data_IF_150530351377
#
_entry.id   IF_150530351377
#
_cell.length_a   1.000
_cell.length_b   1.000
_cell.length_c   1.000
_cell.angle_alpha   90.00
_cell.angle_beta   90.00
_cell.angle_gamma   90.00
#
_symmetry.space_group_name_H-M   'P 1'
#
loop_
_entity.id
_entity.type
_entity.pdbx_description
1 polymer ?
#
# COMPACT_ATOMS: atom_id res chain seq x y z
N UNK A 1 -13.76 -17.63 51.32
CA UNK A 1 -14.41 -16.31 51.49
C UNK A 1 -13.83 -14.89 50.84
N UNK A 2 -13.64 -14.69 49.70
CA UNK A 2 -14.54 -14.94 48.35
C UNK A 2 -13.50 -14.49 47.09
N UNK A 3 -13.22 -14.87 46.13
CA UNK A 3 -12.93 -14.89 45.31
C UNK A 3 -12.04 -14.39 44.14
N UNK A 4 -11.10 -14.80 43.32
CA UNK A 4 -10.76 -13.95 42.25
C UNK A 4 -11.80 -14.01 41.06
N UNK A 5 -11.80 -12.56 39.97
CA UNK A 5 -13.01 -12.46 38.79
C UNK A 5 -11.56 -12.53 37.74
N UNK A 6 -11.25 -13.58 36.85
CA UNK A 6 -11.57 -13.37 35.70
C UNK A 6 -12.62 -13.68 34.99
N UNK A 7 -12.83 -13.06 34.09
CA UNK A 7 -14.10 -12.96 32.51
C UNK A 7 -14.65 -12.11 32.46
N UNK A 8 -14.14 -10.97 31.19
CA UNK A 8 -14.64 -10.29 30.51
C UNK A 8 -13.71 -10.23 29.62
N UNK A 9 -14.14 -10.47 28.11
CA UNK A 9 -15.55 -11.23 27.52
C UNK A 9 -15.06 -12.26 26.24
N UNK A 10 -15.90 -13.12 26.11
CA UNK A 10 -15.80 -14.11 25.40
C UNK A 10 -16.30 -13.50 24.44
N UNK A 11 -15.89 -13.00 23.09
CA UNK A 11 -16.74 -12.94 21.61
C UNK A 11 -16.58 -14.18 20.99
N UNK A 12 -17.37 -14.95 20.85
CA UNK A 12 -17.07 -16.26 19.68
C UNK A 12 -17.82 -15.51 18.50
N UNK A 13 -16.78 -14.95 17.57
CA UNK A 13 -17.20 -14.76 16.14
C UNK A 13 -17.35 -16.09 15.62
N UNK A 14 -18.90 -16.62 15.71
CA UNK A 14 -19.10 -17.43 14.69
C UNK A 14 -19.66 -17.04 12.81
N UNK A 15 -19.11 -17.23 12.03
CA UNK A 15 -19.87 -17.21 10.89
C UNK A 15 -19.20 -18.17 10.06
N UNK A 16 -19.20 -19.63 10.26
CA UNK A 16 -18.93 -20.74 9.48
C UNK A 16 -19.80 -20.29 8.58
N UNK A 17 -19.65 -20.32 7.23
CA UNK A 17 -20.32 -20.53 6.21
C UNK A 17 -19.75 -20.11 4.88
N UNK A 18 -19.01 -21.22 4.33
CA UNK A 18 -18.71 -21.02 2.59
C UNK A 18 -18.89 -21.95 1.91
N UNK A 19 -19.89 -22.45 1.66
CA UNK A 19 -19.90 -23.19 0.64
C UNK A 19 -19.16 -23.06 -0.73
N UNK A 20 -18.51 -24.15 -1.42
CA UNK A 20 -17.46 -24.80 -2.01
C UNK A 20 -18.01 -23.73 -3.95
N UNK A 21 -17.19 -23.46 -4.13
CA UNK A 21 -18.09 -23.10 -5.50
C UNK A 21 -16.39 -22.59 -6.52
N UNK A 22 -16.02 -23.52 -7.39
CA UNK A 22 -14.39 -23.15 -8.25
C UNK A 22 -14.72 -21.91 -9.38
N UNK A 23 -15.23 -20.93 -9.21
CA UNK A 23 -14.71 -20.24 -10.26
C UNK A 23 -12.90 -19.83 -10.73
N UNK A 24 -12.94 -20.88 -11.61
CA UNK A 24 -11.29 -19.89 -12.45
C UNK A 24 -11.50 -19.34 -12.85
N UNK A 25 -10.01 -18.37 -12.42
CA UNK A 25 -9.66 -17.61 -13.32
C UNK A 25 -8.20 -17.15 -12.92
N UNK A 26 -6.67 -17.92 -14.22
CA UNK A 26 -5.57 -18.03 -14.01
C UNK A 26 -5.47 -16.30 -14.04
N UNK A 27 -4.73 -15.85 -13.03
CA UNK A 27 -3.95 -14.31 -13.74
C UNK A 27 -2.58 -14.68 -12.78
N UNK A 28 -1.38 -14.40 -13.34
CA UNK A 28 -0.24 -15.12 -12.80
C UNK A 28 0.22 -14.32 -12.12
N UNK A 29 -0.04 -13.41 -10.54
CA UNK A 29 0.55 -12.54 -9.95
C UNK A 29 1.80 -12.75 -9.70
N UNK A 30 2.98 -11.70 -10.21
CA UNK A 30 3.98 -11.54 -9.63
C UNK A 30 4.19 -11.35 -8.30
N UNK A 31 4.31 -12.65 -7.88
CA UNK A 31 4.35 -12.75 -6.24
C UNK A 31 5.69 -11.73 -5.68
N UNK A 32 5.65 -10.79 -5.83
CA UNK A 32 5.96 -9.53 -4.55
C UNK A 32 6.10 -10.10 -3.26
N UNK A 33 7.15 -10.53 -2.54
CA UNK A 33 7.38 -11.06 -1.66
C UNK A 33 6.39 -10.74 -0.25
N UNK A 34 5.08 -11.48 -0.16
CA UNK A 34 4.53 -11.36 1.00
C UNK A 34 4.36 -11.92 2.09
N UNK A 35 4.76 -11.26 3.15
CA UNK A 35 4.94 -11.30 4.43
C UNK A 35 3.97 -10.52 5.10
N UNK A 36 3.25 -9.92 4.34
CA UNK A 36 2.05 -8.90 5.38
C UNK A 36 0.93 -9.52 4.33
N UNK A 37 -0.27 -9.08 4.41
CA UNK A 37 -1.54 -8.98 4.41
C UNK A 37 -2.13 -7.92 3.47
N UNK A 38 -1.09 -7.82 1.99
CA UNK A 38 -1.58 -6.81 0.85
C UNK A 38 -2.22 -7.43 0.21
N UNK A 39 -3.28 -6.33 -0.02
CA UNK A 39 -4.32 -6.01 -0.99
C UNK A 39 -4.35 -5.40 -2.11
N UNK A 40 -4.72 -5.78 -2.99
CA UNK A 40 -4.89 -5.16 -4.24
C UNK A 40 -5.02 -3.52 -4.12
N UNK A 41 -4.78 -2.54 -4.77
CA UNK A 41 -5.34 -1.36 -5.08
C UNK A 41 -6.05 -1.57 -6.18
N UNK A 42 -7.89 -1.54 -5.91
CA UNK A 42 -8.88 -1.22 -6.74
C UNK A 42 -8.78 -0.18 -7.77
N UNK A 43 -8.72 0.80 -7.31
CA UNK A 43 -8.81 2.24 -8.16
C UNK A 43 -7.25 2.85 -7.77
N UNK A 44 -6.48 2.43 -8.53
CA UNK A 44 -5.38 3.48 -9.00
C UNK A 44 -5.55 5.14 -9.26
N UNK A 45 -6.71 5.49 -9.85
CA UNK A 45 -6.90 6.34 -9.99
C UNK A 45 -7.52 7.33 -8.62
N UNK A 46 -8.10 6.37 -7.48
CA UNK A 46 -8.62 7.28 -6.45
C UNK A 46 -7.44 8.39 -6.03
N UNK A 47 -8.23 9.68 -5.49
CA UNK A 47 -7.80 10.87 -5.50
C UNK A 47 -6.85 11.08 -4.38
N UNK A 48 -6.92 10.14 -3.29
CA UNK A 48 -6.15 9.72 -2.25
C UNK A 48 -4.77 8.85 -2.72
N UNK A 49 -4.70 7.89 -4.08
CA UNK A 49 -3.57 7.68 -4.24
C UNK A 49 -3.35 8.27 -5.14
N UNK A 50 -3.26 9.09 -5.97
CA UNK A 50 -3.06 10.15 -6.71
C UNK A 50 -1.80 11.10 -6.04
N UNK A 51 -2.58 11.39 -4.51
CA UNK A 51 -1.74 12.55 -3.98
C UNK A 51 -0.84 11.60 -3.16
N UNK A 52 -0.57 10.23 -2.50
CA UNK A 52 0.60 10.05 -2.24
C UNK A 52 0.94 9.43 -3.33
N UNK A 53 0.84 9.16 -4.73
CA UNK A 53 1.93 8.98 -5.36
C UNK A 53 2.81 10.36 -6.28
N UNK A 54 2.15 11.61 -6.20
CA UNK A 54 2.62 13.03 -5.99
C UNK A 54 3.30 13.51 -4.96
N UNK A 55 3.06 12.46 -3.39
CA UNK A 55 4.31 13.18 -2.50
C UNK A 55 5.27 12.28 -2.50
N UNK A 56 4.99 10.89 -2.81
CA UNK A 56 6.39 10.16 -2.78
C UNK A 56 7.55 10.85 -4.02
N UNK A 57 7.01 11.17 -5.06
CA UNK A 57 7.73 11.79 -6.57
C UNK A 57 8.41 13.17 -5.73
N UNK A 58 7.77 14.03 -4.83
CA UNK A 58 8.28 15.17 -4.11
C UNK A 58 8.90 14.96 -2.78
N UNK A 59 8.72 14.19 -2.36
CA UNK A 59 9.28 13.85 -1.27
C UNK A 59 10.98 12.90 -1.55
N UNK A 60 10.76 11.93 -2.98
CA UNK A 60 12.06 11.99 -3.30
C UNK A 60 12.97 12.42 -3.95
N UNK A 61 12.91 13.96 -4.76
CA UNK A 61 13.04 14.72 -5.75
C UNK A 61 13.62 16.04 -4.30
N UNK A 62 12.98 15.86 -3.24
CA UNK A 62 13.41 16.89 -2.21
C UNK A 62 15.08 16.06 -1.64
N UNK A 63 14.78 14.51 -1.43
CA UNK A 63 15.69 14.00 -0.52
C UNK A 63 17.17 13.50 -1.39
N UNK A 64 16.93 12.93 -2.79
CA UNK A 64 17.93 12.61 -4.05
C UNK A 64 18.90 13.68 -4.81
N UNK A 65 17.65 15.13 -4.83
CA UNK A 65 18.25 16.15 -5.60
C UNK A 65 17.79 16.09 -7.26
N UNK A 66 17.15 15.24 -7.38
CA UNK A 66 16.16 14.51 -8.41
C UNK A 66 15.44 15.91 -8.97
N UNK A 67 14.76 15.43 -10.29
CA UNK A 67 13.76 16.39 -10.88
C UNK A 67 12.47 15.83 -11.47
N UNK A 68 12.26 14.55 -10.94
CA UNK A 68 11.01 13.53 -11.64
C UNK A 68 9.69 14.32 -11.76
N UNK A 69 8.84 13.82 -13.03
CA UNK A 69 7.59 14.61 -12.84
C UNK A 69 6.44 12.92 -13.00
N UNK A 70 5.89 12.75 -12.11
CA UNK A 70 4.80 11.94 -12.03
C UNK A 70 4.26 11.89 -13.64
N UNK A 71 3.76 10.57 -13.95
CA UNK A 71 3.44 10.46 -15.36
C UNK A 71 1.44 10.15 -14.68
N UNK A 72 1.69 8.41 -14.27
CA UNK A 72 0.77 7.94 -14.03
C UNK A 72 1.51 6.68 -12.95
N UNK A 73 -0.33 6.76 -12.39
CA UNK A 73 0.22 5.22 -11.01
C UNK A 73 -0.60 3.97 -12.14
N UNK A 74 -0.05 3.18 -12.16
CA UNK A 74 -0.28 1.69 -12.49
C UNK A 74 -0.90 1.13 -11.32
N UNK A 75 -0.69 1.11 -10.30
CA UNK A 75 -1.37 0.38 -8.95
C UNK A 75 -0.75 0.40 -8.14
N UNK A 76 -0.98 -0.80 -7.53
CA UNK A 76 -0.23 -0.88 -6.50
C UNK A 76 -1.09 -1.78 -5.14
N UNK A 77 -0.63 -2.26 -4.02
CA UNK A 77 -1.22 -2.90 -3.15
C UNK A 77 -0.57 -2.03 -1.46
N UNK A 78 -1.88 -1.90 -0.48
CA UNK A 78 -2.25 -1.64 0.36
C UNK A 78 -2.01 -2.75 1.44
N UNK A 79 -1.49 -1.94 3.05
CA UNK A 79 -1.50 -3.33 4.05
C UNK A 79 -2.39 -2.55 5.15
N UNK A 80 -3.34 -2.60 5.86
CA UNK A 80 -3.59 -1.79 7.20
C UNK A 80 -2.79 -2.44 7.84
N UNK A 81 -2.35 -1.37 9.13
CA UNK A 81 -1.63 -1.81 9.96
C UNK A 81 -1.80 -0.49 11.51
N UNK A 82 -1.76 -1.54 12.55
CA UNK A 82 -1.99 -0.81 13.71
C UNK A 82 -1.63 0.58 13.31
N UNK A 83 -3.10 1.26 13.35
CA UNK A 83 -3.27 3.05 13.17
C UNK A 83 -2.66 3.50 12.04
N UNK A 84 -2.32 3.01 10.77
CA UNK A 84 -2.74 3.93 9.59
C UNK A 84 -2.23 2.59 8.86
N UNK A 85 -1.73 2.79 7.50
CA UNK A 85 -1.64 2.25 5.97
C UNK A 85 -0.51 2.00 5.56
N UNK A 86 0.02 1.13 4.85
CA UNK A 86 1.21 1.25 4.29
C UNK A 86 1.01 0.62 2.49
N UNK A 87 1.56 1.76 1.81
CA UNK A 87 1.27 1.69 0.00
C UNK A 87 2.34 1.23 -0.61
N UNK A 88 2.09 0.20 -1.67
CA UNK A 88 2.94 0.20 -2.21
C UNK A 88 2.19 0.33 -3.72
N UNK A 89 3.57 1.36 -4.24
CA UNK A 89 2.81 2.09 -5.55
C UNK A 89 3.78 1.86 -6.64
N UNK A 90 2.95 0.88 -7.75
CA UNK A 90 3.84 1.52 -8.88
C UNK A 90 3.39 2.57 -9.72
N UNK A 91 4.41 3.06 -9.90
CA UNK A 91 4.23 4.41 -10.43
C UNK A 91 5.18 4.86 -12.08
N UNK A 92 4.56 5.50 -12.84
CA UNK A 92 5.66 5.99 -13.66
C UNK A 92 6.21 7.57 -13.35
N UNK A 93 7.36 7.88 -13.72
CA UNK A 93 7.79 8.99 -13.46
C UNK A 93 9.11 9.02 -14.60
N UNK A 94 9.33 10.65 -15.00
CA UNK A 94 9.98 10.89 -15.94
C UNK A 94 10.72 12.20 -15.92
N UNK A 95 12.27 12.36 -15.88
CA UNK A 95 13.22 13.07 -15.88
C UNK A 95 13.06 14.22 -16.93
N UNK A 96 13.82 15.74 -16.64
CA UNK A 96 13.57 16.38 -18.14
C UNK A 96 14.14 15.90 -19.56
N UNK A 97 13.56 15.45 -20.39
CA UNK A 97 13.87 15.03 -21.32
C UNK A 97 14.50 14.02 -21.79
N UNK A 98 14.08 13.17 -20.34
CA UNK A 98 14.17 11.20 -20.84
C UNK A 98 13.13 10.61 -21.30
N UNK A 99 12.88 9.28 -20.98
CA UNK A 99 11.93 8.82 -21.32
C UNK A 99 11.32 8.06 -19.68
N UNK A 100 10.09 7.68 -19.65
CA UNK A 100 9.48 7.52 -18.67
C UNK A 100 10.10 6.08 -18.27
N UNK A 101 10.27 6.53 -17.21
CA UNK A 101 10.72 5.15 -16.02
C UNK A 101 9.71 4.77 -14.76
N UNK A 102 9.88 3.14 -14.58
CA UNK A 102 8.95 2.91 -13.29
C UNK A 102 9.54 2.63 -12.34
N UNK A 103 8.76 2.95 -11.21
CA UNK A 103 9.24 3.02 -9.86
C UNK A 103 8.23 2.29 -8.78
N UNK A 104 8.89 1.78 -8.11
CA UNK A 104 7.87 1.29 -6.73
C UNK A 104 8.16 2.25 -5.69
N UNK A 105 7.08 2.85 -5.24
CA UNK A 105 7.15 3.84 -4.04
C UNK A 105 6.37 3.07 -3.26
N UNK A 106 7.11 3.18 -1.50
CA UNK A 106 6.70 2.64 -0.59
C UNK A 106 6.02 3.50 0.02
N UNK A 107 4.82 3.84 0.41
CA UNK A 107 4.50 5.47 1.31
C UNK A 107 3.85 5.01 3.15
N UNK A 108 3.89 5.28 3.85
CA UNK A 108 3.09 4.88 5.09
C UNK A 108 2.58 6.03 5.21
N UNK A 109 1.37 5.59 6.11
CA UNK A 109 0.37 6.49 7.00
C UNK A 109 0.26 6.21 7.93
N UNK A 110 0.02 7.13 9.39
CA UNK A 110 -0.01 6.73 10.23
C UNK A 110 -0.81 7.59 10.81
N UNK A 111 -2.10 7.74 11.43
CA UNK A 111 -3.12 8.43 11.80
C UNK A 111 -2.86 9.40 13.06
N UNK A 112 -1.06 8.89 13.89
CA UNK A 112 -0.74 10.02 14.75
C UNK A 112 0.19 10.95 14.17
N UNK A 113 0.46 10.70 12.43
CA UNK A 113 1.42 12.51 12.16
C UNK A 113 1.04 12.69 10.96
N UNK A 114 1.01 13.73 10.82
CA UNK A 114 0.15 14.84 9.92
C UNK A 114 0.51 14.15 8.35
N UNK A 115 1.84 14.18 7.86
CA UNK A 115 2.25 14.04 6.88
C UNK A 115 2.57 12.35 6.58
N UNK A 116 2.50 11.79 5.68
CA UNK A 116 2.85 10.29 5.33
C UNK A 116 4.62 10.43 5.09
N UNK A 117 4.95 9.05 5.33
CA UNK A 117 6.57 8.77 5.37
C UNK A 117 7.12 8.21 4.25
N UNK A 118 7.27 8.16 2.92
CA UNK A 118 8.81 7.82 2.22
C UNK A 118 9.22 7.03 2.57
N UNK A 119 8.97 5.64 2.49
CA UNK A 119 10.45 3.74 2.67
C UNK A 119 10.71 3.81 2.19
N UNK A 120 9.99 4.00 1.08
CA UNK A 120 11.49 3.53 -0.23
C UNK A 120 10.75 3.96 -1.57
N UNK A 121 11.83 4.06 -2.55
CA UNK A 121 11.44 4.94 -4.15
C UNK A 121 12.86 4.43 -4.33
N UNK A 122 12.54 3.50 -5.50
CA UNK A 122 13.43 2.23 -6.23
C UNK A 122 12.80 1.81 -7.62
N UNK A 123 13.69 2.42 -8.64
CA UNK A 123 13.74 2.11 -9.87
C UNK A 123 13.55 0.58 -10.37
N UNK A 124 12.81 -0.02 -10.78
CA UNK A 124 12.06 -1.24 -11.02
C UNK A 124 11.94 -1.67 -12.55
N UNK A 125 12.12 -0.62 -13.89
CA UNK A 125 12.07 -0.65 -15.35
C UNK A 125 11.37 0.35 -15.88
#
# INVERSE_FOLDING_TARGET
MTTHSQNALLLPLLVAILLILPHGGTAASRKLGSQGNYEPIDEPQDAQIQDLAEFAVRRHNRDSGDRLVLTRVLGGQQEVVWKGVNYRLVIGAQGKGRAEDLYLAVVCEKDWKKFPDLAAFNLIG
#
